data_IF_686765981503
#
_entry.id   IF_686765981503
#
_cell.length_a   1.000
_cell.length_b   1.000
_cell.length_c   1.000
_cell.angle_alpha   90.00
_cell.angle_beta   90.00
_cell.angle_gamma   90.00
#
_symmetry.space_group_name_H-M   'P 1'
#
loop_
_entity.id
_entity.type
_entity.pdbx_description
1 polymer ?
#
# COMPACT_ATOMS: atom_id res chain seq x y z
N UNK A 1 -0.54 -5.28 7.65
CA UNK A 1 -0.75 -6.54 7.16
C UNK A 1 -2.38 -6.50 6.94
N UNK A 2 -2.70 -7.72 5.92
CA UNK A 2 -3.62 -8.35 5.68
C UNK A 2 -4.57 -9.04 6.64
N UNK A 3 -6.25 -9.01 6.55
CA UNK A 3 -6.78 -10.05 7.40
C UNK A 3 -8.12 -10.55 7.06
N UNK A 4 -8.02 -11.90 6.88
CA UNK A 4 -9.16 -12.05 6.16
C UNK A 4 -9.38 -11.96 5.20
N UNK A 5 -8.63 -11.76 3.93
CA UNK A 5 -9.16 -11.91 2.59
C UNK A 5 -9.40 -12.85 2.03
N UNK A 6 -10.73 -12.77 1.27
CA UNK A 6 -11.47 -13.18 0.68
C UNK A 6 -11.15 -13.68 -0.97
N UNK A 7 -10.40 -15.19 -1.64
CA UNK A 7 -10.16 -15.01 -2.64
C UNK A 7 -10.89 -14.94 -3.85
N UNK A 8 -11.25 -14.28 -5.26
CA UNK A 8 -11.61 -13.83 -5.83
C UNK A 8 -12.54 -15.01 -6.60
N UNK A 9 -12.09 -16.46 -6.34
CA UNK A 9 -12.94 -17.60 -6.16
C UNK A 9 -13.10 -18.35 -5.20
N UNK A 10 -14.06 -19.23 -5.04
CA UNK A 10 -14.53 -20.39 -4.00
C UNK A 10 -13.91 -21.56 -4.06
N UNK A 11 -12.67 -21.39 -5.13
CA UNK A 11 -11.57 -22.55 -5.17
C UNK A 11 -10.58 -22.46 -4.20
N UNK A 12 -10.61 -23.66 -3.22
CA UNK A 12 -9.64 -24.27 -2.43
C UNK A 12 -8.11 -23.89 -2.25
N UNK A 13 -7.82 -22.59 -3.74
CA UNK A 13 -6.70 -22.61 -3.99
C UNK A 13 -6.27 -21.09 -2.42
N UNK A 14 -4.39 -21.82 -2.67
CA UNK A 14 -3.91 -20.54 -1.51
C UNK A 14 -4.04 -19.65 -2.20
N UNK A 15 -4.61 -18.98 -1.26
CA UNK A 15 -4.39 -17.24 -2.14
C UNK A 15 -2.81 -16.72 -1.89
N UNK A 16 -2.72 -15.95 -3.01
CA UNK A 16 -1.21 -15.12 -3.59
C UNK A 16 -1.23 -14.08 -3.02
N UNK A 17 -1.54 -13.13 -2.21
CA UNK A 17 -1.52 -11.68 -2.15
C UNK A 17 -0.52 -11.20 -2.09
N UNK A 18 -0.28 -9.88 -2.59
CA UNK A 18 0.45 -9.01 -2.81
C UNK A 18 -0.27 -7.50 -2.76
N UNK A 19 0.86 -6.24 -1.81
CA UNK A 19 0.17 -5.42 -2.11
C UNK A 19 0.77 -4.32 -2.89
N UNK A 20 0.22 -3.27 -3.49
CA UNK A 20 0.84 -2.46 -4.75
C UNK A 20 0.17 -1.07 -4.52
N UNK A 21 1.27 0.31 -4.56
CA UNK A 21 0.35 1.68 -4.48
C UNK A 21 1.62 2.22 -4.81
N UNK A 22 0.84 3.93 -5.48
CA UNK A 22 1.83 4.64 -5.55
C UNK A 22 1.66 5.72 -5.10
N UNK A 23 2.63 6.31 -4.42
CA UNK A 23 2.95 7.65 -3.60
C UNK A 23 2.77 8.80 -4.30
N UNK A 24 1.85 9.64 -3.66
CA UNK A 24 1.43 10.72 -4.93
C UNK A 24 2.30 11.39 -5.36
N UNK A 25 2.82 12.10 -6.47
CA UNK A 25 3.81 12.71 -6.82
C UNK A 25 4.87 11.72 -7.36
N UNK A 26 4.88 10.53 -7.60
CA UNK A 26 5.96 9.99 -7.75
C UNK A 26 4.80 8.61 -8.89
N UNK A 27 6.16 8.23 -10.18
CA UNK A 27 5.58 8.14 -11.51
C UNK A 27 5.72 6.25 -11.11
N UNK A 28 6.58 5.63 -10.12
CA UNK A 28 6.87 4.06 -10.46
C UNK A 28 5.74 3.90 -8.79
N UNK A 29 4.98 2.77 -9.18
CA UNK A 29 4.07 1.87 -8.15
C UNK A 29 4.77 0.95 -7.46
N UNK A 30 5.04 1.45 -5.78
CA UNK A 30 5.38 0.21 -5.10
C UNK A 30 4.97 -0.98 -4.81
N UNK A 31 5.25 -2.19 -5.40
CA UNK A 31 4.84 -3.68 -5.29
C UNK A 31 5.66 -4.40 -4.41
N UNK A 32 4.78 -5.15 -3.21
CA UNK A 32 5.45 -6.00 -2.04
C UNK A 32 5.88 -7.23 -2.49
N UNK A 33 6.73 -8.22 -2.05
CA UNK A 33 6.86 -9.69 -2.77
C UNK A 33 5.62 -10.26 -2.14
N UNK A 34 4.91 -11.10 -3.57
CA UNK A 34 3.70 -12.14 -2.83
C UNK A 34 3.95 -13.16 -1.85
N UNK A 35 2.77 -13.33 -1.42
CA UNK A 35 3.40 -13.60 -0.29
C UNK A 35 2.21 -15.14 -0.02
N UNK A 36 2.36 -16.27 0.59
CA UNK A 36 0.84 -17.23 0.80
C UNK A 36 -0.04 -16.75 1.90
N UNK A 37 -1.61 -17.20 1.69
CA UNK A 37 -2.50 -17.35 2.87
C UNK A 37 -3.10 -16.21 3.00
N UNK A 38 -3.81 -16.33 3.84
CA UNK A 38 -5.11 -15.13 3.68
C UNK A 38 -4.92 -14.09 5.03
N UNK A 39 -3.79 -14.17 5.30
CA UNK A 39 -3.24 -13.55 6.73
C UNK A 39 -1.85 -13.23 6.69
N UNK A 40 -1.38 -12.38 5.23
CA UNK A 40 0.09 -12.47 5.37
C UNK A 40 0.74 -10.77 6.07
N UNK A 41 1.75 -11.05 6.61
CA UNK A 41 3.00 -9.79 7.30
C UNK A 41 3.78 -9.44 6.45
N UNK A 42 3.95 -8.41 5.31
CA UNK A 42 4.68 -7.94 4.16
C UNK A 42 6.24 -8.04 5.15
N UNK A 43 6.29 -7.32 5.76
CA UNK A 43 7.47 -7.00 6.51
C UNK A 43 8.50 -5.78 5.52
N UNK A 44 7.76 -5.26 4.52
CA UNK A 44 8.49 -4.13 3.91
C UNK A 44 8.36 -2.91 3.66
N UNK A 45 8.64 -2.36 3.75
CA UNK A 45 9.76 -0.82 3.53
C UNK A 45 9.79 -0.10 2.21
N UNK A 46 9.35 0.95 1.51
CA UNK A 46 9.86 1.79 0.92
C UNK A 46 9.90 3.37 0.96
N UNK A 47 11.27 3.60 0.68
CA UNK A 47 11.42 5.40 1.27
C UNK A 47 11.17 6.40 0.17
N UNK A 48 10.70 7.41 -0.21
CA UNK A 48 10.47 8.96 -1.14
C UNK A 48 10.78 9.56 -0.94
N UNK A 49 12.19 9.79 -1.10
CA UNK A 49 12.98 11.48 -1.58
C UNK A 49 11.81 12.35 -1.63
N UNK A 50 10.99 13.42 -0.56
CA UNK A 50 10.07 14.13 -0.83
C UNK A 50 10.75 15.70 -0.74
N UNK A 51 10.93 16.52 -1.62
CA UNK A 51 11.38 18.33 -1.60
C UNK A 51 9.65 19.11 -0.46
N UNK A 52 9.98 19.16 0.57
CA UNK A 52 8.93 19.65 1.56
C UNK A 52 8.83 20.71 1.11
N UNK A 53 7.13 21.33 0.04
CA UNK A 53 7.02 22.74 -0.09
C UNK A 53 5.10 22.56 0.22
N UNK A 54 4.91 24.29 0.38
CA UNK A 54 3.78 24.50 0.57
C UNK A 54 2.71 23.97 -0.30
N UNK A 55 2.64 23.70 -1.33
CA UNK A 55 2.06 23.16 -2.48
C UNK A 55 1.61 21.53 -1.68
N UNK A 56 2.88 20.85 -1.38
CA UNK A 56 2.70 19.75 -1.34
C UNK A 56 2.41 18.74 0.29
N UNK A 57 2.13 19.76 0.96
CA UNK A 57 1.61 19.60 2.23
C UNK A 57 0.22 20.04 2.27
N UNK A 58 -0.02 21.24 1.36
CA UNK A 58 -1.36 21.46 1.53
C UNK A 58 -2.11 20.34 0.74
N UNK A 59 -1.60 19.50 -0.49
CA UNK A 59 -1.67 18.20 -0.85
C UNK A 59 -2.26 17.45 -0.23
N UNK A 60 -1.31 17.10 1.24
CA UNK A 60 -1.49 16.04 1.81
C UNK A 60 -2.36 15.97 2.83
N UNK A 61 -3.30 16.95 2.85
CA UNK A 61 -3.56 17.46 3.48
C UNK A 61 -5.63 16.92 3.47
N UNK A 62 -5.79 16.67 2.17
CA UNK A 62 -6.28 16.74 1.28
C UNK A 62 -7.07 15.22 0.43
N UNK A 63 -5.36 14.63 0.45
CA UNK A 63 -4.94 13.00 -0.06
C UNK A 63 -4.93 12.07 0.92
N UNK A 64 -5.36 10.84 0.19
CA UNK A 64 -5.28 9.60 0.87
C UNK A 64 -4.53 8.67 -0.13
N UNK A 65 -3.84 7.67 0.83
CA UNK A 65 -2.97 6.89 -0.46
C UNK A 65 -3.71 5.79 -0.65
N UNK A 66 -4.11 5.47 -1.55
CA UNK A 66 -4.69 4.24 -1.79
C UNK A 66 -3.62 2.71 -1.94
N UNK A 67 -3.69 2.11 -1.10
CA UNK A 67 -3.11 0.65 -1.22
C UNK A 67 -3.86 -0.50 -1.42
N UNK A 68 -3.77 -1.00 -2.58
CA UNK A 68 -4.29 -2.28 -3.49
C UNK A 68 -4.07 -3.74 -2.64
N UNK A 69 -5.07 -4.73 -2.73
CA UNK A 69 -4.06 -5.72 -2.26
C UNK A 69 -4.61 -6.65 -3.37
N UNK A 70 -3.87 -7.62 -4.50
CA UNK A 70 -3.74 -8.04 -5.55
C UNK A 70 -3.66 -9.69 -4.99
N UNK A 71 -4.55 -10.95 -5.46
CA UNK A 71 -4.39 -12.18 -5.29
C UNK A 71 -3.56 -12.65 -6.64
N UNK A 72 -2.62 -12.90 -6.38
CA UNK A 72 -1.79 -13.79 -7.81
C UNK A 72 -2.09 -14.98 -8.44
N UNK A 73 -3.30 -15.49 -7.41
CA UNK A 73 -3.41 -17.26 -7.55
C UNK A 73 -4.04 -17.46 -8.85
N UNK A 74 -5.09 -16.42 -9.45
CA UNK A 74 -5.97 -16.62 -10.71
C UNK A 74 -4.93 -16.31 -11.64
N UNK A 75 -3.95 -16.50 -12.45
CA UNK A 75 -3.69 -16.19 -13.40
C UNK A 75 -3.19 -15.12 -14.17
N UNK A 76 -3.14 -14.83 -15.29
CA UNK A 76 -3.12 -12.97 -16.14
C UNK A 76 -4.92 -12.83 -16.67
N UNK A 77 -5.44 -12.94 -15.77
CA UNK A 77 -6.74 -12.07 -15.50
C UNK A 77 -6.70 -10.65 -14.63
N UNK A 78 -6.08 -9.57 -15.34
CA UNK A 78 -5.76 -8.34 -14.43
C UNK A 78 -6.87 -7.32 -13.61
N UNK A 79 -8.38 -7.69 -14.10
CA UNK A 79 -9.23 -7.72 -14.13
C UNK A 79 -9.94 -8.62 -12.51
N UNK A 80 -9.39 -9.55 -12.38
CA UNK A 80 -9.93 -10.80 -10.88
C UNK A 80 -8.85 -10.15 -9.85
N UNK A 81 -7.57 -10.06 -9.72
CA UNK A 81 -6.51 -9.73 -9.29
C UNK A 81 -7.08 -9.00 -7.69
N UNK A 82 -7.56 -8.19 -7.57
CA UNK A 82 -8.36 -6.80 -6.69
C UNK A 82 -8.91 -7.98 -5.41
N UNK A 83 -8.13 -8.52 -4.57
CA UNK A 83 -8.95 -8.39 -3.38
C UNK A 83 -9.26 -7.82 -1.94
N UNK A 84 -8.80 -6.54 -2.33
CA UNK A 84 -9.32 -5.24 -1.29
C UNK A 84 -8.52 -3.99 -1.38
N UNK A 85 -8.99 -3.21 -0.83
CA UNK A 85 -8.13 -1.80 -1.08
C UNK A 85 -8.26 -0.95 0.57
N UNK A 86 -7.45 -0.45 0.68
CA UNK A 86 -7.64 0.69 1.66
C UNK A 86 -6.94 1.72 1.39
N UNK A 87 -7.47 2.98 2.21
CA UNK A 87 -6.62 4.29 2.72
C UNK A 87 -6.48 4.67 3.49
N UNK A 88 -5.53 5.61 3.34
CA UNK A 88 -4.47 6.08 4.43
C UNK A 88 -4.41 7.60 4.46
N UNK A 89 -4.94 8.46 4.95
CA UNK A 89 -4.79 9.87 5.31
C UNK A 89 -3.30 10.17 4.97
N UNK A 90 -3.13 11.38 4.10
CA UNK A 90 -1.72 11.63 4.25
C UNK A 90 -1.51 13.07 4.87
N UNK A 91 -2.89 13.32 6.00
CA UNK A 91 -2.89 14.81 6.37
C UNK A 91 -2.12 14.65 7.65
N UNK A 92 -1.58 13.78 8.32
CA UNK A 92 -0.77 13.50 9.28
C UNK A 92 1.12 14.25 8.69
N UNK A 93 1.15 13.80 7.21
CA UNK A 93 2.24 13.80 6.93
C UNK A 93 2.71 15.58 6.65
N UNK A 94 1.29 16.40 6.60
CA UNK A 94 1.32 17.81 6.42
C UNK A 94 1.83 18.66 7.81
N UNK A 95 1.47 18.13 8.75
CA UNK A 95 2.08 18.68 9.79
C UNK A 95 3.43 18.99 9.95
N UNK A 96 4.49 17.84 9.12
CA UNK A 96 5.98 17.40 9.82
C UNK A 96 5.80 16.26 11.03
N UNK A 97 6.94 15.24 10.83
CA UNK A 97 6.50 14.81 12.14
C UNK A 97 7.38 16.23 13.25
N UNK A 98 7.16 15.62 14.52
CA UNK A 98 8.23 16.17 15.59
C UNK A 98 9.32 15.22 15.05
N UNK A 99 10.50 16.44 14.50
CA UNK A 99 11.77 15.65 14.32
C UNK A 99 12.20 14.16 14.85
N UNK A 100 12.28 12.98 14.49
CA UNK A 100 13.02 12.36 14.88
C UNK A 100 14.41 12.36 14.58
N UNK A 101 14.69 13.52 15.27
CA UNK A 101 16.48 13.88 15.46
C UNK A 101 16.61 13.68 16.96
N UNK A 102 16.68 12.05 17.26
CA UNK A 102 17.12 11.84 18.78
C UNK A 102 18.77 10.71 18.46
N UNK A 103 19.26 11.82 18.63
CA UNK A 103 20.67 10.90 19.20
C UNK A 103 20.23 10.42 20.66
N UNK A 104 20.74 9.34 21.23
CA UNK A 104 20.82 8.86 22.20
C UNK A 104 21.78 7.95 22.05
#
# INVERSE_FOLDING_TARGET
>A
GCRELLPPARSGAACRPYVQYRFPGHRDAHTTKTLYGLNPVYRDDATWALARTPELEASFRARELQVFVFDDSAGDDPTRGIVGVAFVPLSALAAGAPGGGGQG
#
